data_IF_267424234048
#
_entry.id   IF_267424234048
#
_cell.length_a   1.000
_cell.length_b   1.000
_cell.length_c   1.000
_cell.angle_alpha   90.00
_cell.angle_beta   90.00
_cell.angle_gamma   90.00
#
_symmetry.space_group_name_H-M   'P 1'
#
loop_
_entity.id
_entity.type
_entity.pdbx_description
1 polymer ?
#
# COMPACT_ATOMS: atom_id res chain seq x y z
N UNK A 1 25.10 7.47 -5.42
CA UNK A 1 26.68 7.22 -5.12
C UNK A 1 27.21 7.38 -6.66
N UNK A 2 28.25 7.97 -6.16
CA UNK A 2 29.10 8.92 -7.81
C UNK A 2 30.49 7.89 -7.24
N UNK A 3 30.65 7.31 -8.69
CA UNK A 3 31.79 6.38 -8.85
C UNK A 3 32.66 6.97 -9.80
N UNK A 4 33.73 7.25 -9.06
CA UNK A 4 35.13 8.34 -9.35
C UNK A 4 35.87 7.29 -10.09
N UNK A 5 36.17 6.96 -11.42
CA UNK A 5 36.84 5.99 -12.26
C UNK A 5 38.66 6.59 -12.74
N UNK A 6 39.20 6.61 -12.07
CA UNK A 6 40.50 7.51 -12.73
C UNK A 6 41.50 6.34 -13.81
N UNK A 7 41.25 6.63 -14.93
CA UNK A 7 42.09 6.24 -16.08
C UNK A 7 43.35 6.38 -16.20
N UNK A 8 44.60 6.37 -16.07
CA UNK A 8 45.63 6.84 -16.24
C UNK A 8 46.62 6.16 -17.54
N UNK A 9 46.68 7.18 -18.91
CA UNK A 9 47.14 6.64 -19.99
C UNK A 9 48.50 7.09 -20.11
N UNK A 10 49.57 6.81 -20.23
CA UNK A 10 51.23 7.22 -20.11
C UNK A 10 51.21 8.20 -21.49
N UNK A 11 51.88 9.00 -20.37
CA UNK A 11 52.35 9.97 -21.71
C UNK A 11 52.22 11.59 -21.11
N UNK A 12 53.67 12.15 -20.54
CA UNK A 12 53.67 13.66 -20.17
C UNK A 12 52.76 14.66 -20.11
N UNK A 13 51.96 14.43 -18.82
CA UNK A 13 50.91 15.21 -18.22
C UNK A 13 49.60 14.01 -17.83
N UNK A 14 49.01 14.22 -16.60
CA UNK A 14 47.61 13.47 -16.17
C UNK A 14 46.58 14.63 -16.39
N UNK A 15 45.57 14.68 -17.82
CA UNK A 15 44.68 15.02 -18.01
C UNK A 15 43.53 13.96 -17.55
N UNK A 16 43.51 14.09 -15.82
CA UNK A 16 42.28 14.45 -15.42
C UNK A 16 40.94 14.30 -16.07
N UNK A 17 40.22 13.46 -16.64
CA UNK A 17 38.71 13.91 -17.10
C UNK A 17 38.44 13.12 -15.57
N UNK A 18 37.51 13.46 -15.11
CA UNK A 18 35.86 13.48 -14.41
C UNK A 18 35.10 13.29 -15.09
N UNK A 19 34.44 12.27 -15.61
CA UNK A 19 32.85 12.00 -15.94
C UNK A 19 32.19 11.86 -14.69
N UNK A 20 31.09 12.90 -14.65
CA UNK A 20 30.37 12.02 -13.53
C UNK A 20 29.21 11.82 -13.90
N UNK A 21 28.77 10.96 -14.46
CA UNK A 21 27.67 9.96 -14.70
C UNK A 21 26.64 10.15 -13.25
N UNK A 22 25.70 10.97 -13.20
CA UNK A 22 24.71 10.96 -12.80
C UNK A 22 23.46 9.95 -13.07
N UNK A 23 23.61 9.22 -12.58
CA UNK A 23 22.34 8.04 -12.97
C UNK A 23 21.33 8.47 -11.41
N UNK A 24 20.31 9.50 -12.76
CA UNK A 24 18.88 9.32 -11.88
C UNK A 24 18.02 7.99 -12.25
N UNK A 25 18.21 7.65 -10.71
CA UNK A 25 17.63 6.21 -10.43
C UNK A 25 16.13 7.06 -10.43
N UNK A 26 15.36 6.90 -11.07
CA UNK A 26 13.74 6.89 -10.85
C UNK A 26 13.08 6.08 -9.86
N UNK A 27 13.31 6.85 -8.74
CA UNK A 27 13.01 6.02 -7.27
C UNK A 27 11.51 6.14 -7.57
N UNK A 28 10.71 4.83 -7.73
CA UNK A 28 9.48 4.74 -7.85
C UNK A 28 9.59 4.93 -6.25
N UNK A 29 8.49 6.25 -5.95
CA UNK A 29 8.09 6.41 -4.64
C UNK A 29 6.88 5.53 -3.95
N UNK A 30 7.18 4.69 -3.93
CA UNK A 30 6.85 3.15 -3.47
C UNK A 30 7.35 3.20 -1.75
N UNK A 31 8.43 3.63 -1.13
CA UNK A 31 8.31 3.50 0.27
C UNK A 31 8.10 5.03 1.08
N UNK A 32 7.11 4.89 1.60
CA UNK A 32 6.71 6.16 2.88
C UNK A 32 7.55 7.21 3.09
N UNK A 33 9.05 6.71 3.05
CA UNK A 33 10.12 7.61 3.64
C UNK A 33 10.81 7.98 2.56
N UNK A 34 10.25 8.51 0.94
CA UNK A 34 10.72 9.59 0.16
C UNK A 34 9.79 10.68 -0.62
N UNK A 35 9.06 10.76 0.00
CA UNK A 35 8.28 12.40 0.20
C UNK A 35 9.21 13.65 1.15
N UNK A 36 9.90 13.50 0.06
CA UNK A 36 11.20 14.65 0.46
C UNK A 36 10.30 15.76 2.02
N UNK A 37 9.18 16.30 1.83
CA UNK A 37 8.57 17.47 2.46
C UNK A 37 6.90 17.69 2.65
N UNK A 38 7.15 17.24 3.53
CA UNK A 38 5.05 17.36 3.99
C UNK A 38 4.94 19.15 4.42
N UNK A 39 4.30 19.67 3.37
CA UNK A 39 3.69 20.86 3.69
C UNK A 39 3.16 21.35 4.91
N UNK A 40 1.90 20.44 4.93
CA UNK A 40 0.86 20.28 5.63
C UNK A 40 0.76 19.02 6.10
N UNK A 41 0.18 19.00 7.28
CA UNK A 41 -0.72 17.52 7.94
C UNK A 41 -1.51 17.11 6.88
N UNK A 42 -2.14 15.95 6.74
CA UNK A 42 -3.16 15.19 6.36
C UNK A 42 -4.39 16.06 6.98
N UNK A 43 -5.25 16.23 6.48
CA UNK A 43 -6.53 16.89 6.92
C UNK A 43 -7.65 15.57 6.66
N UNK A 44 -8.30 15.35 8.03
CA UNK A 44 -9.16 14.46 8.05
C UNK A 44 -10.45 14.71 8.48
N UNK A 45 -11.73 14.76 7.87
CA UNK A 45 -13.12 15.15 8.41
C UNK A 45 -13.80 13.99 8.73
N UNK A 46 -14.56 13.73 9.65
CA UNK A 46 -15.42 12.41 10.00
C UNK A 46 -16.67 12.93 10.19
N UNK A 47 -17.81 12.12 10.10
CA UNK A 47 -19.06 12.30 10.88
C UNK A 47 -19.54 11.32 10.79
N UNK A 48 -20.36 10.84 12.20
CA UNK A 48 -20.70 9.80 12.36
C UNK A 48 -21.94 9.66 12.75
N UNK A 49 -22.91 8.68 12.90
CA UNK A 49 -23.71 8.79 13.41
C UNK A 49 -24.77 7.46 14.29
N UNK A 50 -25.06 7.04 15.51
CA UNK A 50 -25.37 6.14 16.33
C UNK A 50 -26.65 5.70 16.10
N UNK A 51 -27.33 4.41 16.01
CA UNK A 51 -28.63 3.66 15.89
C UNK A 51 -28.25 2.44 16.58
N UNK A 52 -29.72 2.29 17.57
CA UNK A 52 -29.80 1.09 18.39
C UNK A 52 -29.58 -0.25 17.07
N UNK A 53 -29.67 0.28 15.58
CA UNK A 53 -29.62 -1.40 14.91
C UNK A 53 -28.09 -0.82 14.14
N UNK A 54 -27.27 0.42 14.11
CA UNK A 54 -26.40 0.09 13.18
C UNK A 54 -25.21 1.54 13.52
N UNK A 55 -24.08 1.43 13.86
CA UNK A 55 -23.27 2.49 13.81
C UNK A 55 -23.02 2.58 12.00
N UNK A 56 -22.68 4.48 11.65
CA UNK A 56 -22.39 4.85 10.45
C UNK A 56 -21.61 5.66 10.54
N UNK A 57 -20.34 5.59 9.52
CA UNK A 57 -19.57 6.64 9.23
C UNK A 57 -19.42 7.13 8.24
N UNK A 58 -19.21 7.90 7.66
CA UNK A 58 -18.56 8.96 6.62
C UNK A 58 -17.32 9.74 7.20
N UNK A 59 -16.41 9.75 5.77
CA UNK A 59 -15.36 10.95 6.33
C UNK A 59 -14.41 10.97 4.32
N UNK A 60 -14.07 12.21 4.79
CA UNK A 60 -12.65 12.78 3.82
C UNK A 60 -11.41 13.04 4.03
N UNK A 61 -11.04 12.66 3.26
CA UNK A 61 -9.75 13.11 3.45
C UNK A 61 -8.85 13.72 2.09
N UNK A 62 -8.16 14.59 2.86
CA UNK A 62 -7.28 15.62 1.53
C UNK A 62 -5.61 15.82 2.26
N UNK A 63 -4.87 15.71 1.23
CA UNK A 63 -3.33 15.71 1.63
C UNK A 63 -2.69 15.97 0.36
N UNK A 64 -1.02 16.78 0.77
CA UNK A 64 -0.64 17.43 0.10
C UNK A 64 0.87 16.87 -0.17
N UNK A 65 1.10 16.66 -1.47
CA UNK A 65 2.20 15.73 -1.85
C UNK A 65 3.27 16.83 -2.46
N UNK A 66 4.53 16.88 -1.93
CA UNK A 66 5.63 17.68 -2.52
C UNK A 66 6.60 16.93 -2.72
N UNK A 67 7.50 17.43 -3.88
CA UNK A 67 8.46 16.90 -4.62
C UNK A 67 9.17 18.78 -4.93
N UNK A 68 10.50 18.48 -4.81
CA UNK A 68 11.85 19.30 -5.36
C UNK A 68 12.37 18.89 -6.15
N UNK A 69 12.56 19.42 -7.17
CA UNK A 69 13.37 18.74 -8.24
C UNK A 69 14.30 19.81 -8.17
N UNK A 70 15.74 19.43 -7.93
CA UNK A 70 16.88 19.79 -7.82
C UNK A 70 17.81 20.02 -9.13
N UNK A 71 18.00 20.83 -10.01
CA UNK A 71 18.86 20.92 -11.11
C UNK A 71 19.92 21.97 -10.87
N UNK A 72 21.03 21.64 -11.35
CA UNK A 72 22.56 22.64 -11.09
C UNK A 72 21.91 24.07 -11.58
N UNK A 73 21.81 25.13 -10.31
CA UNK A 73 21.01 26.31 -10.58
C UNK A 73 19.90 26.55 -10.23
N UNK A 74 19.07 25.76 -10.26
CA UNK A 74 17.52 26.24 -10.08
C UNK A 74 17.29 24.76 -9.69
N UNK A 75 16.12 25.14 -8.40
CA UNK A 75 15.43 24.38 -8.12
C UNK A 75 13.78 24.61 -7.62
N UNK A 76 13.20 23.75 -8.67
CA UNK A 76 11.92 23.55 -8.52
C UNK A 76 10.60 22.80 -7.33
N UNK A 77 10.00 23.59 -6.80
CA UNK A 77 9.09 22.58 -6.16
C UNK A 77 7.80 22.22 -6.55
N UNK A 78 7.42 21.15 -6.43
CA UNK A 78 6.27 20.72 -7.02
C UNK A 78 4.71 20.38 -5.71
N UNK A 79 3.26 21.04 -5.90
CA UNK A 79 3.00 20.18 -5.04
C UNK A 79 1.44 19.92 -5.79
N UNK A 80 1.30 18.73 -5.51
CA UNK A 80 -0.20 18.57 -5.54
C UNK A 80 -1.17 17.79 -5.02
N UNK A 81 -2.28 18.19 -4.78
CA UNK A 81 -3.10 17.65 -4.38
C UNK A 81 -3.92 15.98 -4.33
N UNK A 82 -4.08 15.48 -3.04
CA UNK A 82 -4.29 14.24 -3.45
C UNK A 82 -5.52 13.86 -1.90
N UNK A 83 -6.48 13.11 -2.10
CA UNK A 83 -7.31 13.03 -1.33
C UNK A 83 -8.58 11.88 -1.42
N UNK A 84 -9.26 11.39 -0.54
CA UNK A 84 -10.40 10.61 -0.85
C UNK A 84 -11.80 10.84 0.12
N UNK A 85 -12.38 9.29 -0.23
CA UNK A 85 -13.54 10.06 0.57
C UNK A 85 -13.69 8.15 0.84
N UNK A 86 -14.76 7.87 2.10
CA UNK A 86 -15.19 6.24 2.75
C UNK A 86 -16.26 6.47 3.44
N UNK A 87 -16.51 5.15 3.57
CA UNK A 87 -17.90 5.52 4.54
C UNK A 87 -17.47 3.64 5.24
N UNK A 88 -18.03 3.57 6.58
CA UNK A 88 -17.94 2.80 7.03
C UNK A 88 -19.59 2.33 7.73
N UNK A 89 -19.95 1.00 8.05
CA UNK A 89 -21.51 0.70 8.33
C UNK A 89 -21.12 -0.53 9.44
N UNK A 90 -21.54 -0.50 10.76
CA UNK A 90 -21.50 -1.75 11.56
C UNK A 90 -23.33 -1.60 11.58
N UNK A 91 -23.91 -2.89 11.37
CA UNK A 91 -24.76 -3.42 11.63
C UNK A 91 -25.19 -4.48 12.74
N UNK A 92 -26.60 -4.24 13.60
CA UNK A 92 -27.07 -5.11 14.53
C UNK A 92 -27.76 -6.20 13.54
N UNK A 93 -27.47 -6.63 12.70
CA UNK A 93 -28.57 -7.99 11.61
C UNK A 93 -29.60 -8.28 12.80
N UNK A 94 -29.03 -9.26 13.53
CA UNK A 94 -29.54 -10.11 14.75
C UNK A 94 -29.23 -9.60 16.16
N UNK A 95 -29.83 -8.77 16.88
CA UNK A 95 -29.39 -8.53 17.78
C UNK A 95 -28.75 -9.33 19.25
N UNK A 96 -27.36 -9.23 19.53
CA UNK A 96 -27.03 -9.89 20.77
C UNK A 96 -26.24 -11.06 19.86
N UNK A 97 -26.74 -11.48 18.21
CA UNK A 97 -26.49 -12.55 17.57
C UNK A 97 -25.24 -12.45 16.47
N UNK A 98 -25.63 -11.47 15.24
CA UNK A 98 -25.03 -11.50 14.51
C UNK A 98 -24.73 -10.13 14.14
N UNK A 99 -23.73 -9.39 13.72
CA UNK A 99 -22.76 -8.41 13.69
C UNK A 99 -22.23 -8.41 11.86
N UNK A 100 -22.80 -7.28 10.95
CA UNK A 100 -22.42 -7.50 9.86
C UNK A 100 -21.66 -6.01 9.82
N UNK A 101 -20.41 -6.05 9.05
CA UNK A 101 -19.76 -4.60 8.97
C UNK A 101 -19.20 -4.22 7.44
N UNK A 102 -19.05 -3.92 7.03
CA UNK A 102 -18.56 -2.90 5.75
C UNK A 102 -18.00 -1.67 5.83
N UNK A 103 -16.68 -1.61 5.47
CA UNK A 103 -15.98 -0.41 5.13
C UNK A 103 -15.24 -0.02 3.95
N UNK A 104 -15.27 0.89 3.39
CA UNK A 104 -14.10 1.22 1.99
C UNK A 104 -14.04 3.14 1.89
N UNK A 105 -12.88 2.73 1.32
CA UNK A 105 -12.00 4.06 0.84
C UNK A 105 -11.90 4.32 -0.23
N UNK A 106 -11.85 5.45 -1.28
CA UNK A 106 -11.44 5.40 -2.49
C UNK A 106 -11.23 6.76 -2.88
N UNK A 107 -10.03 6.82 -3.69
CA UNK A 107 -9.59 7.95 -3.94
C UNK A 107 -7.91 8.18 -4.40
N UNK A 108 -7.30 8.90 -4.58
CA UNK A 108 -6.13 9.47 -5.30
C UNK A 108 -4.79 9.46 -4.13
N UNK A 109 -3.68 8.93 -3.92
CA UNK A 109 -3.01 9.20 -3.14
C UNK A 109 -3.28 8.26 -1.29
N UNK A 110 -4.07 7.57 -1.09
CA UNK A 110 -4.56 7.27 -0.09
C UNK A 110 -3.90 5.88 0.45
N UNK A 111 -3.01 5.42 -0.32
CA UNK A 111 -2.28 3.98 -0.03
C UNK A 111 -2.07 3.60 1.40
N UNK A 112 -1.15 4.24 2.14
CA UNK A 112 -1.01 4.58 3.29
C UNK A 112 -1.86 4.20 4.13
N UNK A 113 -3.36 4.34 4.05
CA UNK A 113 -4.54 4.29 4.96
C UNK A 113 -4.81 3.26 4.50
N UNK A 114 -4.58 2.61 3.33
CA UNK A 114 -5.10 1.13 3.55
C UNK A 114 -3.57 0.30 4.22
N UNK A 115 -4.46 -1.43 4.60
CA UNK A 115 -3.62 -2.07 5.73
C UNK A 115 -2.40 -2.60 4.81
N UNK A 116 -3.18 -2.83 3.89
CA UNK A 116 -1.22 -3.50 2.84
C UNK A 116 -0.38 -2.07 2.53
N UNK A 117 -0.57 -0.96 3.59
CA UNK A 117 0.43 0.55 2.61
C UNK A 117 0.37 0.48 1.52
N UNK A 118 -0.44 0.27 0.31
CA UNK A 118 0.26 0.43 -1.28
C UNK A 118 1.27 1.90 -1.45
N UNK A 119 1.34 1.81 -2.33
CA UNK A 119 2.35 3.68 -2.69
C UNK A 119 0.79 4.38 -2.76
N UNK A 120 1.34 5.38 -2.33
CA UNK A 120 0.45 6.79 -2.27
C UNK A 120 0.81 7.40 -3.99
N UNK A 121 1.98 7.13 -4.28
CA UNK A 121 2.43 8.60 -5.40
C UNK A 121 3.27 7.72 -6.71
N UNK A 122 3.32 8.13 -7.63
CA UNK A 122 4.59 8.14 -8.46
C UNK A 122 4.80 9.40 -8.81
N UNK A 123 5.96 9.36 -9.67
CA UNK A 123 6.48 10.60 -10.57
C UNK A 123 6.07 10.61 -11.92
N UNK A 124 5.74 11.85 -12.16
CA UNK A 124 5.12 12.14 -13.51
C UNK A 124 5.86 12.23 -14.73
N UNK A 125 5.59 12.35 -16.13
CA UNK A 125 7.12 13.14 -17.08
C UNK A 125 7.61 14.68 -16.94
N UNK A 126 6.59 15.68 -15.51
CA UNK A 126 7.53 16.88 -15.58
C UNK A 126 8.39 16.68 -14.69
N UNK A 127 8.55 15.42 -13.87
CA UNK A 127 9.02 15.54 -12.58
C UNK A 127 8.08 15.87 -11.17
N UNK A 128 6.74 16.25 -11.41
CA UNK A 128 5.78 16.19 -10.57
C UNK A 128 5.22 15.30 -10.09
N UNK A 129 5.08 14.90 -8.61
CA UNK A 129 3.64 13.90 -8.42
C UNK A 129 2.50 13.81 -8.91
N UNK A 130 2.56 12.27 -8.91
CA UNK A 130 1.24 11.80 -8.97
C UNK A 130 0.72 10.79 -8.22
N UNK A 131 -0.52 11.26 -7.18
CA UNK A 131 -0.93 10.80 -6.80
C UNK A 131 -1.81 9.26 -7.19
N UNK A 132 -1.38 8.27 -7.20
CA UNK A 132 -2.11 6.78 -7.31
C UNK A 132 -3.57 6.76 -7.11
N UNK A 133 -4.71 6.26 -8.22
CA UNK A 133 -5.92 5.81 -7.90
C UNK A 133 -5.84 4.97 -7.47
N UNK A 134 -6.59 4.60 -5.97
CA UNK A 134 -6.69 3.64 -5.20
C UNK A 134 -8.31 3.33 -4.74
N UNK A 135 -8.44 2.06 -4.02
CA UNK A 135 -9.87 2.21 -3.69
C UNK A 135 -9.36 1.09 -2.36
N UNK A 136 -9.78 0.59 -1.39
CA UNK A 136 -9.60 0.09 -0.14
C UNK A 136 -10.95 -1.02 0.25
N UNK A 137 -11.35 -2.08 0.25
CA UNK A 137 -12.55 -2.12 0.78
C UNK A 137 -12.05 -3.68 1.86
N UNK A 138 -13.46 -3.73 3.12
CA UNK A 138 -13.51 -4.83 4.07
C UNK A 138 -15.19 -5.09 4.14
N UNK A 139 -15.25 -6.08 4.16
CA UNK A 139 -16.24 -6.41 4.57
C UNK A 139 -16.22 -7.78 5.90
N UNK A 140 -16.90 -7.63 7.26
CA UNK A 140 -17.31 -8.78 7.50
C UNK A 140 -18.55 -9.17 8.57
N UNK A 141 -18.36 -10.19 8.99
CA UNK A 141 -19.50 -11.10 9.75
C UNK A 141 -18.97 -11.46 11.28
N UNK A 142 -19.52 -10.85 12.33
CA UNK A 142 -19.54 -11.70 13.71
C UNK A 142 -21.14 -12.52 14.19
N UNK A 143 -20.14 -13.57 14.42
CA UNK A 143 -21.81 -14.38 14.98
C UNK A 143 -21.34 -14.85 16.74
N UNK A 144 -21.67 -14.30 17.58
CA UNK A 144 -22.29 -14.56 18.89
C UNK A 144 -22.72 -16.06 19.18
N UNK A 145 -22.14 -16.92 18.67
CA UNK A 145 -22.49 -18.37 19.21
C UNK A 145 -23.36 -18.43 20.44
N UNK A 146 -22.50 -18.40 21.17
CA UNK A 146 -22.58 -18.12 22.72
C UNK A 146 -22.26 -16.92 23.67
N UNK A 147 -22.80 -16.75 24.89
CA UNK A 147 -22.34 -15.51 25.19
C UNK A 147 -20.39 -15.13 25.41
N UNK A 148 -19.93 -16.40 25.52
CA UNK A 148 -18.08 -16.78 25.38
C UNK A 148 -18.02 -17.34 24.08
N UNK A 149 -18.62 -17.38 23.05
CA UNK A 149 -18.02 -18.18 21.82
C UNK A 149 -18.46 -16.46 20.80
N UNK A 150 -17.54 -16.08 20.32
CA UNK A 150 -17.39 -15.09 19.05
C UNK A 150 -16.78 -16.37 17.87
N UNK A 151 -17.55 -16.34 16.62
CA UNK A 151 -17.04 -16.86 15.69
C UNK A 151 -16.90 -15.44 14.36
N UNK A 152 -16.22 -15.36 13.76
CA UNK A 152 -16.12 -14.41 12.36
C UNK A 152 -15.37 -14.51 11.25
N UNK A 153 -15.63 -13.68 10.20
CA UNK A 153 -15.12 -13.77 8.99
C UNK A 153 -15.42 -12.70 8.74
N UNK A 154 -14.05 -11.95 7.74
CA UNK A 154 -13.55 -11.22 6.98
C UNK A 154 -13.00 -11.50 5.86
N UNK A 155 -13.18 -10.52 4.82
CA UNK A 155 -12.87 -10.40 3.35
C UNK A 155 -12.36 -8.87 3.03
N UNK A 156 -11.41 -8.78 2.94
CA UNK A 156 -11.02 -7.25 2.66
C UNK A 156 -9.89 -7.09 0.95
N UNK A 157 -9.86 -6.21 0.89
CA UNK A 157 -8.73 -6.02 -0.59
C UNK A 157 -8.70 -4.57 -0.50
N UNK A 158 -7.08 -4.47 -0.58
CA UNK A 158 -6.90 -3.09 -1.00
C UNK A 158 -5.85 -2.44 -2.71
N UNK A 159 -6.22 -1.93 -3.36
CA UNK A 159 -5.89 -1.86 -4.81
C UNK A 159 -5.62 -0.76 -5.53
N UNK A 160 -4.59 -1.03 -6.35
CA UNK A 160 -4.37 0.52 -7.03
C UNK A 160 -4.22 0.70 -8.48
N UNK A 161 -4.32 1.89 -8.83
CA UNK A 161 -4.47 1.70 -10.77
C UNK A 161 -3.01 1.73 -11.05
N UNK A 162 -2.25 1.37 -12.16
CA UNK A 162 -1.48 2.02 -12.51
C UNK A 162 -0.99 3.65 -13.17
N UNK A 163 -0.17 3.95 -12.98
CA UNK A 163 0.20 5.38 -13.41
C UNK A 163 1.86 5.93 -13.78
N UNK A 164 1.62 5.53 -14.87
CA UNK A 164 3.24 5.68 -16.04
C UNK A 164 3.58 6.66 -17.41
N UNK A 165 3.83 6.52 -18.07
CA UNK A 165 4.32 7.38 -18.97
C UNK A 165 5.56 7.19 -20.07
N UNK A 166 5.26 6.79 -20.96
CA UNK A 166 6.29 6.53 -22.38
C UNK A 166 7.15 7.68 -22.50
N UNK A 167 8.52 7.44 -23.02
CA UNK A 167 9.15 7.92 -23.75
C UNK A 167 9.46 7.47 -25.29
N UNK A 168 9.41 8.36 -26.03
CA UNK A 168 10.01 7.44 -27.22
C UNK A 168 10.74 8.13 -28.23
N UNK A 169 11.72 7.09 -28.82
CA UNK A 169 12.55 7.55 -29.68
C UNK A 169 12.52 6.97 -31.07
N UNK A 170 12.58 7.44 -32.02
CA UNK A 170 12.31 7.31 -33.39
C UNK A 170 11.08 6.75 -33.63
N UNK A 171 9.79 7.68 -33.12
CA UNK A 171 8.57 6.99 -33.22
C UNK A 171 8.27 5.65 -32.72
N UNK A 172 8.92 5.12 -31.63
CA UNK A 172 8.77 3.64 -30.76
C UNK A 172 8.72 4.07 -29.44
N UNK A 173 8.33 3.24 -28.19
CA UNK A 173 8.45 3.26 -27.07
C UNK A 173 9.89 2.76 -26.70
N UNK A 174 10.83 3.76 -26.20
CA UNK A 174 12.05 3.60 -25.71
C UNK A 174 12.27 2.83 -24.33
N UNK A 175 11.05 3.87 -23.49
CA UNK A 175 11.48 3.61 -22.06
C UNK A 175 9.90 3.95 -21.56
N UNK A 176 9.63 3.29 -20.62
CA UNK A 176 8.21 3.43 -19.81
C UNK A 176 8.40 3.58 -18.41
N UNK A 177 8.08 4.60 -17.64
CA UNK A 177 8.55 5.10 -16.44
C UNK A 177 6.99 5.25 -15.51
N UNK A 178 7.67 4.97 -14.34
CA UNK A 178 6.03 5.25 -12.88
C UNK A 178 5.56 3.92 -12.83
N UNK A 179 4.50 4.09 -11.90
CA UNK A 179 4.18 2.68 -11.20
C UNK A 179 3.65 2.00 -11.85
N UNK A 180 3.27 0.81 -11.68
CA UNK A 180 2.75 -0.20 -12.63
C UNK A 180 2.94 -0.40 -14.44
N UNK A 181 3.99 -0.20 -14.58
CA UNK A 181 4.32 0.47 -16.06
C UNK A 181 4.51 -1.36 -17.02
N UNK A 182 4.09 -1.29 -17.52
CA UNK A 182 4.35 -2.66 -19.03
C UNK A 182 5.25 -3.29 -19.15
N UNK A 183 6.19 -2.35 -19.23
CA UNK A 183 7.66 -2.69 -19.67
C UNK A 183 8.47 -3.35 -18.38
N UNK A 184 8.27 -3.13 -17.23
CA UNK A 184 8.37 -4.22 -16.36
C UNK A 184 9.30 -5.63 -16.30
N UNK A 185 10.38 -6.21 -16.77
CA UNK A 185 10.34 -7.46 -16.47
C UNK A 185 9.95 -8.36 -15.38
N UNK A 186 8.95 -9.09 -15.10
CA UNK A 186 8.38 -10.15 -14.35
C UNK A 186 9.21 -11.55 -14.88
N UNK A 187 9.92 -11.65 -15.63
CA UNK A 187 10.73 -12.87 -16.08
C UNK A 187 10.93 -13.87 -15.32
N UNK A 188 11.28 -13.05 -13.85
CA UNK A 188 11.90 -14.02 -12.96
C UNK A 188 11.21 -14.52 -11.58
N UNK A 189 9.93 -13.52 -11.61
CA UNK A 189 9.11 -13.61 -10.66
C UNK A 189 9.09 -14.85 -10.35
N UNK A 190 8.79 -15.51 -10.35
CA UNK A 190 7.64 -17.14 -10.45
C UNK A 190 8.45 -18.09 -10.53
N UNK A 191 10.38 -17.64 -10.18
CA UNK A 191 11.23 -19.13 -10.16
C UNK A 191 12.41 -18.82 -8.94
N UNK A 192 12.17 -19.72 -8.34
CA UNK A 192 13.19 -19.49 -6.99
C UNK A 192 14.59 -19.56 -7.79
N UNK A 193 15.27 -18.60 -6.76
CA UNK A 193 16.37 -17.95 -6.95
C UNK A 193 16.81 -17.21 -8.76
N UNK A 194 15.19 -16.40 -8.84
CA UNK A 194 15.61 -15.67 -9.58
C UNK A 194 15.94 -14.16 -9.36
N UNK A 195 16.60 -13.39 -10.33
CA UNK A 195 17.41 -12.30 -10.51
C UNK A 195 16.13 -10.89 -10.04
N UNK A 196 16.57 -10.67 -8.54
CA UNK A 196 16.07 -9.29 -8.61
C UNK A 196 15.47 -8.14 -9.83
N UNK A 197 16.57 -8.39 -10.89
CA UNK A 197 16.75 -7.08 -11.72
C UNK A 197 15.95 -7.58 -12.67
N UNK A 198 15.35 -9.12 -12.64
CA UNK A 198 14.64 -9.61 -13.71
C UNK A 198 13.03 -9.62 -13.18
N UNK A 199 12.81 -9.47 -11.58
CA UNK A 199 11.32 -9.29 -11.15
C UNK A 199 11.01 -7.60 -10.57
N UNK A 200 10.69 -6.96 -11.26
CA UNK A 200 10.49 -5.41 -10.39
C UNK A 200 9.12 -5.31 -10.72
N UNK A 201 8.26 -6.40 -10.94
CA UNK A 201 6.52 -5.72 -10.94
C UNK A 201 6.17 -5.24 -9.70
N UNK A 202 5.52 -4.59 -9.65
CA UNK A 202 4.70 -3.65 -8.57
C UNK A 202 3.73 -4.13 -8.18
N UNK A 203 3.24 -4.19 -7.07
CA UNK A 203 1.83 -4.74 -6.46
C UNK A 203 0.62 -3.96 -6.84
N UNK A 204 -0.21 -4.58 -8.10
CA UNK A 204 -1.67 -4.15 -8.03
C UNK A 204 -2.29 -4.12 -7.47
N UNK A 205 -2.70 -5.74 -6.24
CA UNK A 205 -3.60 -5.73 -5.45
C UNK A 205 -3.32 -6.73 -4.52
N UNK A 206 -3.98 -6.69 -3.10
CA UNK A 206 -3.63 -7.59 -2.24
C UNK A 206 -5.44 -7.87 -1.85
N UNK A 207 -5.40 -8.96 -1.69
CA UNK A 207 -7.04 -9.80 -0.83
C UNK A 207 -6.42 -10.58 0.27
N UNK A 208 -7.74 -10.56 0.89
CA UNK A 208 -7.25 -11.30 2.46
C UNK A 208 -8.84 -11.80 3.03
N UNK A 209 -8.92 -12.91 2.83
CA UNK A 209 -10.00 -13.55 3.76
C UNK A 209 -9.17 -14.31 4.97
N UNK A 210 -10.32 -13.64 5.72
CA UNK A 210 -10.00 -14.63 7.19
C UNK A 210 -10.89 -15.03 7.93
N UNK A 211 -10.93 -15.73 8.72
CA UNK A 211 -11.86 -16.70 9.77
C UNK A 211 -11.34 -16.71 11.00
N UNK A 212 -12.10 -16.83 12.08
CA UNK A 212 -11.42 -16.98 13.05
C UNK A 212 -11.97 -17.46 13.88
N UNK A 213 -11.90 -17.56 15.28
CA UNK A 213 -13.09 -17.53 16.56
C UNK A 213 -12.35 -17.16 17.69
N UNK A 214 -12.99 -16.36 18.97
CA UNK A 214 -12.94 -16.23 20.39
C UNK A 214 -13.25 -17.20 21.19
N UNK A 215 -12.69 -17.36 22.18
CA UNK A 215 -13.46 -18.15 23.57
C UNK A 215 -13.01 -17.26 24.90
N UNK A 216 -14.15 -17.49 25.13
CA UNK A 216 -13.94 -16.61 26.48
C UNK A 216 -14.29 -17.47 27.79
N UNK A 217 -12.49 -18.46 28.06
CA UNK A 217 -12.83 -19.33 29.01
C UNK A 217 -13.28 -18.83 30.85
N UNK A 218 -13.04 -17.93 30.87
CA UNK A 218 -12.89 -17.67 32.40
C UNK A 218 -13.16 -15.99 32.12
N UNK A 219 -14.52 -15.82 33.16
CA UNK A 219 -14.84 -14.49 33.65
C UNK A 219 -15.08 -14.75 34.83
N UNK A 220 -14.58 -13.43 35.89
CA UNK A 220 -14.79 -13.65 36.87
C UNK A 220 -14.14 -11.84 37.84
N UNK A 221 -13.77 -12.12 39.17
CA UNK A 221 -13.57 -11.08 39.99
C UNK A 221 -12.13 -10.64 39.95
N UNK A 222 -10.95 -11.60 38.70
CA UNK A 222 -9.78 -11.10 38.57
C UNK A 222 -9.75 -10.66 37.13
N UNK A 223 -11.08 -10.19 36.46
CA UNK A 223 -11.18 -10.23 34.80
C UNK A 223 -11.48 -11.12 34.06
N UNK A 224 -11.07 -11.01 32.42
CA UNK A 224 -11.62 -12.30 31.83
C UNK A 224 -10.45 -12.51 31.41
N UNK A 225 -10.63 -14.39 30.58
CA UNK A 225 -9.15 -14.51 29.66
C UNK A 225 -10.03 -15.19 28.82
N UNK A 226 -9.64 -14.61 27.64
CA UNK A 226 -9.56 -15.34 26.06
C UNK A 226 -8.92 -16.15 25.72
N UNK A 227 -9.06 -16.77 24.56
CA UNK A 227 -7.80 -17.36 23.88
C UNK A 227 -8.59 -17.54 22.41
N UNK A 228 -7.74 -17.29 21.20
CA UNK A 228 -8.26 -17.81 19.77
C UNK A 228 -7.40 -18.04 18.80
N UNK A 229 -7.91 -18.31 18.12
CA UNK A 229 -7.79 -18.93 16.69
C UNK A 229 -8.12 -18.47 15.40
N UNK A 230 -7.10 -18.11 14.58
CA UNK A 230 -7.52 -17.92 13.44
C UNK A 230 -6.81 -17.97 12.20
N UNK A 231 -7.03 -18.15 11.43
CA UNK A 231 -6.59 -18.66 10.21
C UNK A 231 -7.03 -17.43 8.77
N UNK A 232 -5.93 -17.02 7.94
CA UNK A 232 -6.07 -15.99 6.92
C UNK A 232 -5.33 -16.66 5.72
N UNK A 233 -6.04 -16.53 4.78
CA UNK A 233 -5.40 -16.70 3.68
C UNK A 233 -5.44 -15.71 2.50
N UNK A 234 -4.50 -15.28 2.03
CA UNK A 234 -4.08 -13.23 1.15
C UNK A 234 -3.65 -13.80 0.36
N UNK A 235 -3.37 -13.60 -0.88
CA UNK A 235 -3.28 -13.31 -2.12
C UNK A 235 -2.75 -12.00 -2.68
N UNK A 236 -1.51 -11.98 -3.34
CA UNK A 236 -1.13 -11.17 -3.52
C UNK A 236 -1.04 -11.30 -4.95
N UNK A 237 -1.27 -9.84 -5.74
CA UNK A 237 -1.70 -9.72 -7.66
C UNK A 237 0.07 -8.48 -8.35
N UNK A 238 0.69 -8.60 -8.69
CA UNK A 238 1.15 -7.97 -9.35
C UNK A 238 0.68 -7.12 -10.77
N UNK A 239 1.22 -6.11 -10.90
CA UNK A 239 0.85 -5.23 -12.28
C UNK A 239 1.57 -6.54 -13.34
N UNK A 240 0.68 -6.87 -14.61
CA UNK A 240 1.46 -7.28 -15.94
C UNK A 240 2.51 -6.32 -16.28
N UNK A 241 3.44 -7.03 -16.81
CA UNK A 241 4.59 -6.98 -17.34
C UNK A 241 5.08 -7.86 -18.44
N UNK A 242 6.77 -7.59 -18.67
CA UNK A 242 6.98 -8.08 -19.42
C UNK A 242 7.40 -9.56 -18.96
N UNK A 243 6.46 -10.44 -19.63
CA UNK A 243 6.86 -12.00 -18.88
C UNK A 243 5.39 -11.82 -18.43
N UNK A 244 5.16 -13.50 -17.26
CA UNK A 244 3.76 -13.67 -16.70
C UNK A 244 3.61 -12.50 -16.00
N UNK A 245 2.05 -12.57 -15.39
CA UNK A 245 1.28 -11.46 -14.32
C UNK A 245 1.99 -12.10 -13.33
N UNK A 246 2.86 -11.98 -11.87
CA UNK A 246 3.27 -12.66 -10.68
C UNK A 246 2.37 -12.29 -10.18
N UNK A 247 1.78 -13.67 -8.97
CA UNK A 247 0.89 -13.58 -8.24
C UNK A 247 1.54 -14.68 -7.32
N UNK A 248 1.30 -14.14 -5.75
CA UNK A 248 1.58 -15.42 -4.82
C UNK A 248 0.62 -15.32 -3.41
N UNK A 249 0.22 -16.16 -3.16
CA UNK A 249 -0.45 -16.57 -2.21
C UNK A 249 0.51 -17.30 -0.58
N UNK A 250 -0.78 -16.36 0.54
CA UNK A 250 0.41 -16.56 1.54
C UNK A 250 -0.83 -17.29 3.37
N UNK A 251 -0.53 -18.37 3.36
CA UNK A 251 -1.87 -18.98 4.39
C UNK A 251 -1.00 -18.89 5.95
N UNK A 252 -1.82 -18.72 6.66
CA UNK A 252 -1.17 -18.07 8.04
C UNK A 252 -2.30 -18.45 9.10
N UNK A 253 -1.99 -19.02 10.32
CA UNK A 253 -2.28 -19.79 11.48
C UNK A 253 -1.58 -18.65 12.69
N UNK A 254 -3.10 -18.00 13.39
CA UNK A 254 -2.45 -17.37 14.35
C UNK A 254 -3.18 -18.10 15.82
N UNK A 255 -2.34 -17.93 16.50
CA UNK A 255 -3.05 -17.91 18.17
C UNK A 255 -2.69 -17.27 18.91
N UNK A 256 -3.64 -16.75 19.89
CA UNK A 256 -3.74 -15.56 20.33
C UNK A 256 -4.39 -15.92 21.97
N UNK A 257 -3.78 -14.86 22.73
CA UNK A 257 -4.42 -15.30 24.44
C UNK A 257 -4.23 -13.51 24.50
N UNK A 258 -5.60 -13.21 25.34
CA UNK A 258 -6.05 -12.14 25.85
C UNK A 258 -6.44 -11.92 27.46
N UNK A 259 -5.88 -11.41 27.99
CA UNK A 259 -6.25 -11.03 29.65
C UNK A 259 -6.81 -9.58 29.83
N UNK A 260 -7.74 -9.57 30.07
CA UNK A 260 -8.70 -8.11 30.52
C UNK A 260 -8.49 -8.18 31.83
N UNK A 261 -7.77 -7.32 32.78
CA UNK A 261 -7.91 -6.93 34.20
C UNK A 261 -8.78 -6.35 34.69
N UNK A 262 -9.74 -6.46 35.36
CA UNK A 262 -10.54 -5.43 36.31
C UNK A 262 -11.66 -4.88 35.42
N UNK A 263 -12.01 -6.33 34.17
CA UNK A 263 -13.45 -5.96 33.83
C UNK A 263 -14.60 -6.93 34.09
#
# INVERSE_FOLDING_TARGET
TTTTTTTTTGGTKPVSKSTSTSTCTTANVASQASYSNNIAPDLIIKATADYPWAHLEAYGLGRLFNDRLSQTGTGQSNTVFGGGAGAAALFHVVPKMVDFQISGLAGDGIGRYGTVQLPDATIGPTGKPVPLREWMALAGIIFHATPQLDLYGYLGSDQTNAAYFDTYSKGKVSKSYGFGNPLYPNTSCDVELGSSADCTGTTKAVTQGTIGAWWEFLKGSYGTMQVGAQYSYTRRMAFQGVGPTPQTDDNMVFLAFRYYPFQ
#
